data_IF_882951878320
#
_entry.id   IF_882951878320
#
_cell.length_a   1.000
_cell.length_b   1.000
_cell.length_c   1.000
_cell.angle_alpha   90.00
_cell.angle_beta   90.00
_cell.angle_gamma   90.00
#
_symmetry.space_group_name_H-M   'P 1'
#
loop_
_entity.id
_entity.type
_entity.pdbx_description
1 polymer ?
#
# COMPACT_ATOMS: atom_id res chain seq x y z
N UNK A 1 13.98 -19.54 0.61
CA UNK A 1 13.08 -18.27 1.48
C UNK A 1 12.80 -18.06 2.92
N UNK A 2 12.81 -17.14 3.46
CA UNK A 2 12.50 -17.13 4.58
C UNK A 2 10.96 -16.64 4.79
N UNK A 3 10.27 -16.80 5.72
CA UNK A 3 8.83 -16.69 5.62
C UNK A 3 8.58 -15.04 5.75
N UNK A 4 9.51 -14.25 6.11
CA UNK A 4 9.46 -12.54 6.25
C UNK A 4 9.92 -12.64 5.15
N UNK A 5 10.73 -12.98 4.05
CA UNK A 5 11.12 -12.77 2.64
C UNK A 5 9.40 -12.83 1.93
N UNK A 6 9.19 -13.89 2.12
CA UNK A 6 8.22 -14.28 1.79
C UNK A 6 6.77 -13.05 1.86
N UNK A 7 6.84 -12.95 3.28
CA UNK A 7 5.37 -11.71 3.74
C UNK A 7 5.87 -10.45 2.93
N UNK A 8 7.55 -9.60 2.87
CA UNK A 8 7.71 -8.68 2.24
C UNK A 8 7.37 -9.05 0.58
N UNK A 9 7.23 -10.12 -0.06
CA UNK A 9 6.85 -9.87 -1.21
C UNK A 9 5.86 -9.71 -1.73
N UNK A 10 4.74 -10.54 -0.75
CA UNK A 10 3.53 -10.31 -0.22
C UNK A 10 2.96 -9.11 -1.01
N UNK A 11 3.35 -8.17 0.43
CA UNK A 11 3.39 -6.56 -0.02
C UNK A 11 3.41 -6.01 -0.91
N UNK A 12 4.62 -6.72 -1.78
CA UNK A 12 4.79 -5.51 -3.24
C UNK A 12 3.42 -5.86 -4.05
N UNK A 13 2.89 -7.13 -3.85
CA UNK A 13 2.38 -7.67 -4.73
C UNK A 13 0.90 -7.18 -4.88
N UNK A 14 0.93 -6.90 -3.18
CA UNK A 14 -0.51 -6.21 -3.17
C UNK A 14 -0.48 -4.44 -3.83
N UNK A 15 0.99 -4.21 -3.53
CA UNK A 15 0.76 -2.83 -4.23
C UNK A 15 0.91 -2.46 -5.57
N UNK A 16 1.24 -3.43 -6.20
CA UNK A 16 1.25 -3.32 -7.36
C UNK A 16 -0.15 -3.42 -8.41
N UNK A 17 -1.32 -4.62 -7.25
CA UNK A 17 -2.52 -3.95 -7.41
C UNK A 17 -3.17 -2.81 -7.36
N UNK A 18 -3.33 -2.38 -6.24
CA UNK A 18 -3.48 -1.04 -5.79
C UNK A 18 -2.87 -0.12 -6.70
N UNK A 19 -1.60 -0.23 -7.37
CA UNK A 19 -0.96 1.02 -8.16
C UNK A 19 -1.82 0.70 -9.58
N UNK A 20 -2.47 -0.75 -10.24
CA UNK A 20 -3.06 -1.13 -11.33
C UNK A 20 -4.48 -0.60 -11.45
N UNK A 21 -4.83 -0.90 -9.99
CA UNK A 21 -6.55 -0.25 -9.86
C UNK A 21 -6.37 1.27 -9.93
N UNK A 22 -5.81 2.10 -9.28
CA UNK A 22 -5.36 3.45 -9.27
C UNK A 22 -4.88 4.35 -11.12
N UNK A 23 -4.42 3.09 -12.06
CA UNK A 23 -4.07 3.22 -13.10
C UNK A 23 -5.31 3.39 -13.95
N UNK A 24 -6.37 2.48 -13.74
CA UNK A 24 -8.13 2.10 -14.33
C UNK A 24 -8.24 3.61 -14.09
N UNK A 25 -8.74 3.69 -12.75
CA UNK A 25 -9.21 4.51 -11.97
C UNK A 25 -9.15 6.46 -13.14
N UNK A 26 -8.12 7.06 -12.90
CA UNK A 26 -7.43 7.53 -13.60
C UNK A 26 -7.53 7.73 -14.63
N UNK A 27 -7.50 6.22 -15.71
CA UNK A 27 -8.44 6.09 -17.37
C UNK A 27 -9.61 6.70 -17.08
N UNK A 28 -10.47 5.75 -16.49
CA UNK A 28 -12.21 6.20 -16.44
C UNK A 28 -12.67 7.52 -15.90
N UNK A 29 -11.58 8.69 -14.83
CA UNK A 29 -11.80 9.66 -14.91
C UNK A 29 -11.91 10.85 -16.05
N UNK A 30 -11.43 10.49 -16.78
CA UNK A 30 -11.15 11.56 -18.30
C UNK A 30 -12.40 12.32 -18.58
N UNK A 31 -13.70 12.00 -17.85
CA UNK A 31 -15.11 12.79 -17.73
C UNK A 31 -15.29 13.89 -16.94
N UNK A 32 -14.53 13.87 -16.07
CA UNK A 32 -15.12 15.03 -14.82
C UNK A 32 -13.45 15.46 -14.53
N UNK A 33 -13.85 16.71 -15.23
CA UNK A 33 -12.47 17.99 -14.72
C UNK A 33 -12.96 18.25 -13.25
N UNK A 34 -12.47 17.62 -12.13
CA UNK A 34 -12.72 18.21 -11.02
C UNK A 34 -12.91 17.22 -10.07
N UNK A 35 -12.68 16.23 -10.41
CA UNK A 35 -12.71 15.02 -9.19
C UNK A 35 -11.93 15.76 -7.55
N UNK A 36 -12.87 15.71 -6.72
CA UNK A 36 -12.27 16.77 -5.72
C UNK A 36 -11.38 15.94 -4.81
N UNK A 37 -10.34 16.62 -3.74
CA UNK A 37 -9.47 15.84 -3.03
C UNK A 37 -10.42 15.08 -2.19
N UNK A 38 -11.67 15.48 -1.80
CA UNK A 38 -12.45 14.44 -0.81
C UNK A 38 -13.51 13.29 -1.65
N UNK A 39 -13.26 13.02 -2.96
CA UNK A 39 -13.44 11.45 -3.14
C UNK A 39 -12.51 10.51 -2.50
N UNK A 40 -13.36 9.75 -2.17
CA UNK A 40 -12.66 8.43 -1.29
C UNK A 40 -12.78 7.22 -2.05
N UNK A 41 -11.53 6.86 -2.49
CA UNK A 41 -11.43 5.36 -3.62
C UNK A 41 -11.26 4.35 -2.63
N UNK A 42 -11.31 2.70 -3.17
CA UNK A 42 -11.27 1.60 -1.99
C UNK A 42 -9.96 1.58 -2.32
N UNK A 43 -9.36 1.33 -1.54
CA UNK A 43 -7.79 0.28 -2.05
C UNK A 43 -7.76 -1.13 -1.03
N UNK A 44 -7.07 -1.90 -1.79
CA UNK A 44 -6.59 -3.52 -0.78
C UNK A 44 -5.43 -3.03 0.41
N UNK A 45 -5.57 -3.71 1.22
CA UNK A 45 -4.73 -4.17 2.38
C UNK A 45 -3.51 -4.85 1.91
N UNK A 46 -2.47 -3.95 2.05
CA UNK A 46 -1.28 -4.07 1.21
C UNK A 46 0.00 -5.60 2.10
N UNK A 47 -0.97 -5.72 3.49
CA UNK A 47 -0.28 -6.73 4.01
C UNK A 47 0.49 -7.96 3.43
N UNK A 48 1.46 -8.38 4.03
CA UNK A 48 1.99 -9.89 4.07
C UNK A 48 0.92 -11.06 3.49
N UNK A 49 -0.03 -11.35 4.34
CA UNK A 49 -1.19 -12.23 3.63
C UNK A 49 -1.47 -12.52 2.25
N UNK A 50 -1.66 -13.49 1.71
CA UNK A 50 -1.96 -13.81 0.50
C UNK A 50 -3.69 -13.66 -0.45
N UNK A 51 -3.70 -14.18 1.26
CA UNK A 51 -5.36 -14.23 1.13
C UNK A 51 -6.22 -13.26 1.86
N UNK A 52 -5.62 -11.92 1.83
CA UNK A 52 -6.24 -10.85 2.59
C UNK A 52 -6.66 -10.08 1.18
N UNK A 53 -8.65 -9.99 1.34
CA UNK A 53 -9.20 -9.10 0.53
C UNK A 53 -9.55 -8.39 0.79
N UNK A 54 -9.49 -7.64 2.49
CA UNK A 54 -9.49 -6.45 2.63
C UNK A 54 -9.39 -5.38 2.03
N UNK A 55 -9.93 -4.55 1.80
CA UNK A 55 -10.21 -2.85 1.69
C UNK A 55 -10.59 -1.90 2.22
N UNK A 56 -10.20 -0.55 2.28
CA UNK A 56 -10.64 0.71 2.87
C UNK A 56 -10.62 1.81 2.14
N UNK A 57 -11.27 2.89 2.55
CA UNK A 57 -11.10 3.88 1.48
C UNK A 57 -10.53 5.04 1.94
N UNK A 58 -9.73 5.57 1.00
CA UNK A 58 -8.74 6.80 1.28
C UNK A 58 -8.91 7.83 0.54
N UNK A 59 -8.61 9.13 0.46
CA UNK A 59 -8.66 10.06 -0.51
C UNK A 59 -7.08 9.68 -1.25
N UNK A 60 -6.97 9.80 -2.73
CA UNK A 60 -5.75 9.72 -3.44
C UNK A 60 -4.82 10.43 -3.03
N UNK A 61 -4.82 11.89 -2.84
CA UNK A 61 -4.03 12.73 -2.04
C UNK A 61 -3.20 11.27 -0.69
N UNK A 62 -3.64 10.71 0.15
CA UNK A 62 -3.32 10.40 1.47
C UNK A 62 -2.28 8.65 0.47
N UNK A 63 -3.23 8.35 -0.64
CA UNK A 63 -2.38 7.46 -1.19
C UNK A 63 -1.43 7.35 -1.99
N UNK A 64 -1.14 8.84 -2.58
CA UNK A 64 -0.04 9.64 -3.08
C UNK A 64 1.49 9.55 -2.32
N UNK A 65 0.57 10.31 -0.92
CA UNK A 65 1.52 10.56 0.11
C UNK A 65 2.38 9.34 0.69
N UNK A 66 1.50 8.24 0.48
CA UNK A 66 2.56 7.04 1.15
C UNK A 66 3.47 6.74 0.55
N UNK A 67 2.78 6.43 -1.27
CA UNK A 67 3.66 6.31 -2.46
C UNK A 67 5.17 7.12 -2.32
N UNK A 68 5.41 8.25 -2.18
CA UNK A 68 6.62 8.98 -1.94
C UNK A 68 7.59 8.01 -1.08
N UNK A 69 7.24 7.40 -0.45
CA UNK A 69 8.25 6.05 -0.06
C UNK A 69 8.15 4.60 -0.24
N UNK A 70 9.33 3.77 -1.14
CA UNK A 70 8.71 2.93 -1.62
C UNK A 70 9.07 2.03 -0.47
N UNK A 71 8.88 1.87 0.68
CA UNK A 71 9.27 0.93 1.83
C UNK A 71 8.18 1.27 2.60
N UNK A 72 7.08 2.12 2.16
CA UNK A 72 5.50 2.17 3.34
C UNK A 72 4.63 0.88 2.58
N UNK A 73 4.01 0.86 3.01
CA UNK A 73 2.60 0.01 2.92
C UNK A 73 1.08 0.15 3.49
N UNK A 74 0.21 0.35 2.99
CA UNK A 74 -0.70 0.32 3.57
C UNK A 74 -1.88 -0.30 4.27
N UNK A 75 -1.78 -0.81 5.49
CA UNK A 75 -2.69 -2.27 6.07
C UNK A 75 -3.39 -1.69 6.96
N UNK A 76 -4.71 -2.75 6.95
CA UNK A 76 -5.61 -2.42 8.39
C UNK A 76 -5.01 -2.74 9.65
N UNK A 77 -5.13 -2.18 10.74
CA UNK A 77 -4.69 -1.78 11.88
C UNK A 77 -4.23 -3.72 12.78
N UNK A 78 -5.21 -4.38 12.30
CA UNK A 78 -4.96 -5.75 12.70
C UNK A 78 -3.92 -6.62 12.12
N UNK A 79 -3.78 -5.82 10.59
CA UNK A 79 -2.97 -7.01 9.75
C UNK A 79 -1.18 -6.99 9.80
N UNK A 80 -0.84 -5.49 10.73
CA UNK A 80 0.71 -5.20 10.94
C UNK A 80 1.34 -6.28 11.34
N UNK A 81 2.62 -6.09 10.84
CA UNK A 81 3.42 -7.37 10.55
C UNK A 81 4.71 -6.83 11.62
N UNK A 82 4.52 -6.77 13.07
CA UNK A 82 5.77 -6.09 13.87
C UNK A 82 7.20 -6.43 14.34
N UNK A 83 7.10 -8.36 13.59
CA UNK A 83 8.41 -8.89 13.01
C UNK A 83 9.46 -8.31 11.88
N UNK A 84 9.05 -7.76 11.08
CA UNK A 84 9.26 -6.53 9.75
C UNK A 84 8.92 -5.21 9.53
N UNK A 85 8.24 -4.75 10.16
CA UNK A 85 7.93 -3.73 10.29
C UNK A 85 7.01 -2.46 11.13
N UNK A 86 7.39 -1.63 11.14
CA UNK A 86 6.72 -0.26 12.42
C UNK A 86 5.82 0.49 11.65
N UNK A 87 4.49 0.68 11.98
CA UNK A 87 3.56 1.43 12.33
C UNK A 87 4.14 2.96 12.49
N UNK A 88 3.96 3.68 11.13
CA UNK A 88 4.69 5.06 11.02
C UNK A 88 3.51 6.42 10.94
N UNK A 89 2.76 6.07 10.71
CA UNK A 89 0.80 6.73 10.73
C UNK A 89 0.13 6.21 11.04
N UNK A 90 -1.09 6.61 11.45
CA UNK A 90 -2.47 5.80 11.99
C UNK A 90 -3.64 6.60 11.55
N UNK A 91 -4.27 5.56 11.00
CA UNK A 91 -5.74 6.40 10.42
C UNK A 91 -6.99 5.29 11.11
N UNK A 92 -8.32 6.09 11.17
CA UNK A 92 -9.58 5.23 11.31
C UNK A 92 -9.81 4.07 10.90
N UNK A 93 -8.93 3.89 10.03
CA UNK A 93 -9.72 2.72 8.88
C UNK A 93 -8.33 1.94 8.41
N UNK A 94 -7.14 2.34 8.50
CA UNK A 94 -6.07 1.52 8.03
C UNK A 94 -4.36 2.41 8.93
N UNK A 95 -3.62 1.73 8.80
CA UNK A 95 -2.20 2.08 9.24
C UNK A 95 -1.28 2.20 8.14
N UNK A 96 0.09 3.24 8.33
CA UNK A 96 1.08 3.28 7.20
C UNK A 96 2.38 2.46 8.11
N UNK A 97 2.32 1.39 7.31
CA UNK A 97 3.80 0.58 8.02
C UNK A 97 5.13 1.05 7.36
N UNK A 98 6.18 1.11 7.78
CA UNK A 98 7.25 1.67 6.66
C UNK A 98 8.11 0.53 7.38
N UNK A 99 9.11 -0.71 5.72
CA UNK A 99 9.86 -1.78 6.31
C UNK A 99 10.86 -1.82 7.55
N UNK A 100 11.63 -2.40 8.21
CA UNK A 100 12.54 -2.29 8.76
C UNK A 100 13.55 -2.46 7.75
N UNK A 101 14.83 -1.60 8.40
CA UNK A 101 15.93 -1.55 7.46
C UNK A 101 16.43 -2.72 7.49
N UNK A 102 17.06 -3.41 6.12
CA UNK A 102 17.67 -4.40 5.40
C UNK A 102 16.73 -4.98 4.69
N UNK A 103 17.09 -6.49 4.75
CA UNK A 103 16.20 -7.68 3.47
C UNK A 103 14.96 -6.65 3.58
N UNK A 104 14.06 -6.48 4.43
CA UNK A 104 13.32 -6.23 4.11
C UNK A 104 12.65 -4.82 3.04
N UNK A 105 13.71 -3.90 3.61
CA UNK A 105 13.08 -3.00 3.29
C UNK A 105 13.79 -2.71 1.36
N UNK A 106 14.84 -3.73 1.56
CA UNK A 106 15.29 -3.91 0.28
C UNK A 106 14.55 -4.66 -0.69
N UNK A 107 13.81 -5.72 -0.41
CA UNK A 107 12.58 -6.11 -1.19
C UNK A 107 11.79 -5.10 -1.90
N UNK A 108 11.44 -4.64 -1.06
CA UNK A 108 10.41 -3.53 -1.02
C UNK A 108 10.87 -2.07 -2.19
N UNK A 109 12.19 -1.74 -2.36
CA UNK A 109 12.76 -0.89 -3.06
C UNK A 109 12.79 -1.76 -4.36
N UNK A 110 13.40 -2.84 -4.63
CA UNK A 110 13.32 -3.44 -5.75
C UNK A 110 12.25 -3.54 -6.41
N UNK A 111 11.27 -3.84 -5.99
CA UNK A 111 9.80 -4.36 -6.38
C UNK A 111 8.84 -2.68 -6.53
N UNK A 112 9.98 -1.76 -6.27
CA UNK A 112 8.63 -0.67 -6.44
C UNK A 112 8.21 -0.30 -7.95
N UNK A 113 7.03 -0.11 -8.24
CA UNK A 113 6.63 0.20 -10.07
C UNK A 113 7.34 1.23 -10.21
N UNK A 114 7.14 2.23 -9.44
CA UNK A 114 7.86 3.47 -9.81
C UNK A 114 8.84 3.90 -9.93
N UNK A 115 9.53 3.04 -9.51
CA UNK A 115 11.95 3.32 -9.56
C UNK A 115 12.18 3.91 -11.13
#
# INVERSE_FOLDING_TARGET
>A
MSRDARRAKNETLFRNLNERLKELDDRLDTSVVGADTRDREEFFCECGQLDCMARFGMTRTQYEAVRAFSERFLVLAGHVDDEIESVVESHSEFVVVEKDPGFPAEVARINDPRA
#
